data_IF_962585440537
#
_entry.id   IF_962585440537
#
_cell.length_a   1.000
_cell.length_b   1.000
_cell.length_c   1.000
_cell.angle_alpha   90.00
_cell.angle_beta   90.00
_cell.angle_gamma   90.00
#
_symmetry.space_group_name_H-M   'P 1'
#
loop_
_entity.id
_entity.type
_entity.pdbx_description
1 polymer ?
#
# COMPACT_ATOMS: atom_id res chain seq x y z
N UNK A 1 64.63 64.97 -70.63
CA UNK A 1 63.40 66.16 -70.79
C UNK A 1 62.21 65.60 -70.49
N UNK A 2 61.79 66.73 -69.87
CA UNK A 2 60.59 66.91 -69.39
C UNK A 2 59.06 66.09 -69.93
N UNK A 3 58.60 65.74 -69.45
CA UNK A 3 57.17 66.73 -68.76
C UNK A 3 56.07 65.26 -68.00
N UNK A 4 55.79 66.38 -66.95
CA UNK A 4 53.67 66.78 -66.67
C UNK A 4 53.17 66.07 -67.32
N UNK A 5 52.07 65.74 -66.58
CA UNK A 5 51.39 66.44 -65.62
C UNK A 5 49.88 65.51 -66.02
N UNK A 6 48.91 65.76 -65.23
CA UNK A 6 47.39 65.54 -65.07
C UNK A 6 46.63 63.98 -64.46
N UNK A 7 46.42 64.03 -63.53
CA UNK A 7 44.96 64.01 -62.67
C UNK A 7 43.81 63.06 -63.45
N UNK A 8 43.12 62.43 -62.25
CA UNK A 8 41.87 62.66 -62.22
C UNK A 8 41.15 61.52 -60.85
N UNK A 9 40.40 61.63 -60.38
CA UNK A 9 39.46 61.11 -59.39
C UNK A 9 38.57 60.31 -59.37
N UNK A 10 38.45 58.80 -58.37
CA UNK A 10 37.30 57.72 -58.19
C UNK A 10 37.49 57.74 -56.92
N UNK A 11 36.14 58.21 -56.27
CA UNK A 11 35.01 57.79 -55.06
C UNK A 11 35.26 56.18 -54.74
N UNK A 12 35.62 56.05 -53.42
CA UNK A 12 34.82 54.59 -53.10
C UNK A 12 34.54 54.17 -51.29
N UNK A 13 33.40 54.21 -51.80
CA UNK A 13 33.06 53.74 -50.82
C UNK A 13 33.22 52.65 -50.04
N UNK A 14 33.26 52.51 -48.11
CA UNK A 14 33.56 51.81 -47.45
C UNK A 14 32.74 51.10 -46.56
N UNK A 15 31.84 50.03 -46.88
CA UNK A 15 31.04 49.46 -46.16
C UNK A 15 31.75 48.95 -44.53
N UNK A 16 31.31 49.08 -43.63
CA UNK A 16 31.71 48.43 -42.44
C UNK A 16 30.69 47.04 -42.19
N UNK A 17 30.85 46.40 -41.85
CA UNK A 17 30.79 44.87 -41.74
C UNK A 17 30.32 44.74 -40.19
N UNK A 18 29.24 44.66 -39.39
CA UNK A 18 28.85 44.79 -38.32
C UNK A 18 28.94 43.36 -38.02
N UNK A 19 29.78 42.44 -37.10
CA UNK A 19 29.80 41.07 -36.25
C UNK A 19 28.86 41.23 -35.75
N UNK A 20 28.09 39.82 -36.18
CA UNK A 20 27.59 39.46 -35.21
C UNK A 20 28.01 38.76 -34.45
N UNK A 21 27.50 39.24 -32.83
CA UNK A 21 28.10 38.45 -31.32
C UNK A 21 26.75 37.27 -31.95
N UNK A 22 27.33 35.58 -32.17
CA UNK A 22 26.34 34.81 -31.42
C UNK A 22 26.58 34.97 -29.85
N UNK A 23 25.33 35.43 -29.31
CA UNK A 23 25.53 34.83 -27.34
C UNK A 23 25.29 33.64 -27.47
N UNK A 24 25.90 32.83 -26.54
CA UNK A 24 25.85 31.56 -26.16
C UNK A 24 24.66 31.45 -25.18
N UNK A 25 23.57 30.21 -25.40
CA UNK A 25 22.34 29.81 -24.68
C UNK A 25 22.86 29.45 -22.94
N UNK A 26 22.60 31.07 -22.70
CA UNK A 26 22.60 30.75 -20.93
C UNK A 26 21.42 29.26 -20.58
N UNK A 27 21.34 28.34 -19.82
CA UNK A 27 21.31 27.52 -19.55
C UNK A 27 19.60 27.67 -18.66
N UNK A 28 18.67 27.90 -19.27
CA UNK A 28 17.16 28.16 -18.56
C UNK A 28 17.08 26.81 -17.52
N UNK A 29 16.67 27.47 -16.10
CA UNK A 29 16.27 26.57 -15.46
C UNK A 29 14.81 26.70 -14.68
N UNK A 30 13.86 25.90 -15.57
CA UNK A 30 12.53 26.27 -15.34
C UNK A 30 11.71 25.15 -13.72
N UNK A 31 11.03 25.60 -12.83
CA UNK A 31 11.02 24.55 -12.34
C UNK A 31 10.05 23.82 -12.84
N UNK A 32 10.37 22.14 -12.15
CA UNK A 32 10.06 20.83 -12.11
C UNK A 32 8.83 20.79 -11.67
N UNK A 33 7.91 20.27 -11.60
CA UNK A 33 6.53 20.19 -10.81
C UNK A 33 7.19 19.42 -9.67
N UNK A 34 6.13 18.93 -8.81
CA UNK A 34 6.03 18.31 -7.62
C UNK A 34 6.15 16.94 -7.41
N UNK A 35 6.84 16.27 -6.41
CA UNK A 35 6.92 15.12 -6.32
C UNK A 35 6.46 14.81 -4.37
N UNK A 36 5.44 13.57 -4.83
CA UNK A 36 5.33 13.24 -2.88
C UNK A 36 5.83 12.21 -2.44
N UNK A 37 6.51 12.25 -1.11
CA UNK A 37 7.27 11.11 -0.98
C UNK A 37 6.31 10.48 0.83
N UNK A 38 5.82 9.43 0.68
CA UNK A 38 5.00 8.88 2.09
C UNK A 38 6.09 7.53 2.49
N UNK A 39 5.73 7.68 4.16
CA UNK A 39 7.05 6.45 4.43
C UNK A 39 6.83 6.78 6.04
N UNK A 40 6.88 5.43 6.73
CA UNK A 40 6.73 5.29 7.97
C UNK A 40 8.35 4.68 8.64
N UNK A 41 8.91 5.45 9.43
CA UNK A 41 10.26 5.30 9.71
C UNK A 41 9.68 4.43 11.30
N UNK A 42 9.95 3.72 11.72
CA UNK A 42 9.32 2.83 13.13
C UNK A 42 10.74 2.73 13.61
N UNK A 43 10.57 2.65 15.24
CA UNK A 43 12.48 1.82 15.82
C UNK A 43 11.65 0.67 16.57
N UNK A 44 11.04 -0.41 15.84
CA UNK A 44 10.97 -1.34 16.12
C UNK A 44 11.81 -2.68 15.58
N UNK A 45 11.79 -3.84 16.31
CA UNK A 45 12.73 -4.98 15.58
C UNK A 45 12.70 -5.22 14.23
N UNK A 46 11.79 -5.02 13.44
CA UNK A 46 11.74 -5.55 12.05
C UNK A 46 10.93 -3.78 11.33
N UNK A 47 10.92 -3.91 10.60
CA UNK A 47 10.06 -3.25 9.46
C UNK A 47 9.26 -3.72 8.47
N UNK A 48 7.56 -2.93 8.75
CA UNK A 48 6.65 -4.07 8.21
C UNK A 48 6.72 -3.83 6.47
N UNK A 49 6.91 -4.67 5.52
CA UNK A 49 6.58 -4.15 4.53
C UNK A 49 5.72 -3.36 3.84
N UNK A 50 5.77 -2.58 2.76
CA UNK A 50 4.96 -1.73 2.29
C UNK A 50 3.78 -2.42 1.73
N UNK A 51 3.89 -3.69 0.98
CA UNK A 51 2.71 -4.54 0.08
C UNK A 51 2.22 -5.22 1.41
N UNK A 52 2.57 -5.29 2.75
CA UNK A 52 1.70 -5.89 3.38
C UNK A 52 0.95 -4.83 4.57
N UNK A 53 1.42 -3.78 4.34
CA UNK A 53 0.97 -2.46 5.20
C UNK A 53 -0.54 -2.12 4.62
N UNK A 54 -0.66 -2.03 3.02
CA UNK A 54 -1.87 -1.71 2.74
C UNK A 54 -1.97 -3.09 1.05
N UNK A 55 -2.25 -3.60 1.81
CA UNK A 55 -3.04 -4.80 1.15
C UNK A 55 -5.07 -5.53 1.51
N UNK A 56 -5.14 -6.11 -0.30
CA UNK A 56 -6.67 -6.35 -0.03
C UNK A 56 -6.64 -7.79 0.00
N UNK A 57 -7.34 -8.54 0.44
CA UNK A 57 -7.31 -9.81 0.38
C UNK A 57 -8.79 -10.43 -0.02
N UNK A 58 -8.98 -10.76 -1.42
CA UNK A 58 -10.10 -11.25 -2.02
C UNK A 58 -10.76 -13.08 -1.41
N UNK A 59 -11.71 -12.65 -0.68
CA UNK A 59 -12.43 -13.75 0.27
C UNK A 59 -12.73 -14.83 -1.05
N UNK A 60 -13.35 -14.52 -2.20
CA UNK A 60 -14.12 -14.79 -2.82
C UNK A 60 -15.69 -14.71 -2.89
N UNK A 61 -16.42 -15.57 -3.94
CA UNK A 61 -17.75 -15.32 -4.18
C UNK A 61 -18.20 -16.50 -3.40
N UNK A 62 -19.38 -16.66 -2.44
CA UNK A 62 -20.33 -18.16 -2.30
C UNK A 62 -21.82 -18.01 -2.45
N UNK A 63 -21.71 -18.69 -2.36
CA UNK A 63 -23.75 -19.09 -3.04
C UNK A 63 -24.34 -19.12 -1.33
N UNK A 64 -25.47 -18.02 -1.31
CA UNK A 64 -25.76 -17.80 0.01
C UNK A 64 -26.56 -18.60 0.75
N UNK A 65 -27.25 -20.25 -0.25
CA UNK A 65 -27.58 -20.77 -0.13
C UNK A 65 -26.94 -22.11 0.89
N UNK A 66 -25.76 -21.44 0.76
CA UNK A 66 -24.69 -22.48 1.70
C UNK A 66 -24.84 -22.42 2.77
N UNK A 67 -24.64 -21.33 3.66
CA UNK A 67 -24.97 -20.80 5.12
C UNK A 67 -26.40 -21.27 5.00
N UNK A 68 -26.70 -22.65 5.93
CA UNK A 68 -28.03 -22.94 5.95
C UNK A 68 -27.82 -23.11 7.72
N UNK A 69 -26.17 -22.88 8.72
CA UNK A 69 -26.97 -22.85 10.20
C UNK A 69 -25.80 -21.55 10.63
N UNK A 70 -26.13 -21.11 11.56
CA UNK A 70 -24.85 -20.48 12.61
C UNK A 70 -23.50 -20.98 12.56
N UNK A 71 -22.67 -20.40 12.32
CA UNK A 71 -21.01 -21.01 12.47
C UNK A 71 -21.08 -21.60 11.51
N UNK A 72 -21.62 -21.92 10.09
CA UNK A 72 -21.06 -22.11 8.95
C UNK A 72 -19.78 -21.20 8.16
N UNK A 73 -19.10 -22.33 7.60
CA UNK A 73 -17.64 -21.46 7.17
C UNK A 73 -17.33 -21.23 6.17
N UNK A 74 -16.88 -20.59 5.05
CA UNK A 74 -15.98 -20.80 3.41
C UNK A 74 -14.94 -21.03 3.95
N UNK A 75 -14.36 -21.88 2.38
CA UNK A 75 -12.93 -21.96 2.83
C UNK A 75 -12.09 -21.24 3.27
N UNK A 76 -10.99 -21.56 3.83
CA UNK A 76 -10.00 -20.05 4.34
C UNK A 76 -9.16 -20.02 3.11
N UNK A 77 -9.17 -18.19 3.11
CA UNK A 77 -8.08 -17.49 2.28
C UNK A 77 -7.04 -17.42 3.16
N UNK A 78 -5.50 -17.65 2.66
CA UNK A 78 -4.34 -17.42 3.05
C UNK A 78 -4.03 -16.29 2.77
N UNK A 79 -3.55 -15.04 3.85
CA UNK A 79 -2.72 -14.05 3.38
C UNK A 79 -1.74 -13.54 4.19
N UNK A 80 -0.59 -13.32 3.88
CA UNK A 80 0.72 -12.75 4.92
C UNK A 80 1.13 -11.47 5.38
N UNK A 81 1.66 -11.50 6.45
CA UNK A 81 2.37 -10.20 6.45
C UNK A 81 3.79 -10.46 6.48
N UNK A 82 4.47 -9.61 5.83
CA UNK A 82 6.06 -9.74 5.35
C UNK A 82 6.87 -8.50 6.39
N UNK A 83 7.44 -9.17 6.77
CA UNK A 83 8.66 -8.17 7.69
C UNK A 83 9.90 -8.40 7.35
N UNK A 84 10.07 -7.13 7.26
CA UNK A 84 12.05 -6.70 6.52
C UNK A 84 12.90 -6.11 7.98
N UNK A 85 14.13 -6.67 7.51
CA UNK A 85 14.96 -5.73 8.37
C UNK A 85 15.07 -6.49 9.69
N UNK A 86 14.27 -7.69 10.49
CA UNK A 86 14.20 -8.12 11.20
C UNK A 86 15.58 -8.36 12.23
N UNK A 87 15.83 -7.89 13.19
CA UNK A 87 16.97 -8.16 14.06
C UNK A 87 16.72 -8.89 15.42
N UNK A 88 16.56 -10.00 15.71
CA UNK A 88 15.98 -11.05 16.47
C UNK A 88 16.91 -10.98 18.03
N UNK A 89 17.85 -10.00 17.69
CA UNK A 89 18.32 -9.57 19.18
C UNK A 89 17.87 -7.99 20.09
N UNK A 90 17.02 -7.35 19.01
CA UNK A 90 16.22 -6.57 19.79
C UNK A 90 14.72 -7.18 20.14
N UNK A 91 14.42 -8.03 19.74
CA UNK A 91 13.11 -8.88 19.80
C UNK A 91 12.72 -10.59 19.34
N UNK A 92 13.08 -11.37 20.05
CA UNK A 92 13.24 -12.29 19.73
C UNK A 92 11.77 -13.01 18.88
N UNK A 93 10.78 -12.26 19.23
CA UNK A 93 9.47 -12.93 18.68
C UNK A 93 8.56 -11.87 18.62
N UNK A 94 8.11 -11.74 17.24
CA UNK A 94 6.55 -11.12 16.52
C UNK A 94 5.36 -12.10 17.22
N UNK A 95 4.41 -10.93 17.01
CA UNK A 95 3.05 -11.40 16.89
C UNK A 95 1.77 -10.19 16.56
N UNK A 96 0.51 -10.49 16.04
CA UNK A 96 -0.35 -9.49 15.61
C UNK A 96 -1.29 -10.01 16.15
N UNK A 97 -2.18 -8.56 16.81
CA UNK A 97 -3.47 -8.45 16.65
C UNK A 97 -4.05 -7.26 15.38
N UNK A 98 -5.55 -8.02 15.40
CA UNK A 98 -6.34 -6.79 14.28
C UNK A 98 -7.24 -5.97 15.04
N UNK A 99 -7.72 -5.10 14.22
CA UNK A 99 -8.40 -4.07 15.23
C UNK A 99 -9.61 -3.40 14.30
N UNK A 100 -11.03 -3.82 14.36
CA UNK A 100 -12.12 -3.35 12.88
C UNK A 100 -13.13 -3.50 13.98
N UNK A 101 -13.98 -2.89 12.86
CA UNK A 101 -15.83 -2.44 13.65
C UNK A 101 -16.24 -4.49 13.95
N UNK A 102 -16.75 -4.76 14.67
CA UNK A 102 -16.70 -6.39 15.56
C UNK A 102 -18.05 -6.02 14.69
N UNK A 103 -18.60 -7.33 14.65
CA UNK A 103 -19.72 -7.93 14.03
C UNK A 103 -20.99 -7.94 15.46
N UNK A 104 -21.73 -7.28 15.41
CA UNK A 104 -22.79 -7.33 16.45
C UNK A 104 -23.17 -8.72 17.11
N UNK A 105 -23.61 -9.36 16.44
CA UNK A 105 -24.17 -10.97 16.68
C UNK A 105 -22.99 -11.48 17.49
N UNK A 106 -22.02 -11.54 16.85
CA UNK A 106 -20.86 -12.31 17.02
C UNK A 106 -19.49 -11.62 17.36
N UNK A 107 -18.99 -10.50 18.22
CA UNK A 107 -17.92 -9.83 18.32
C UNK A 107 -16.70 -10.36 18.54
N UNK A 108 -16.71 -11.41 17.72
CA UNK A 108 -15.32 -12.56 17.19
C UNK A 108 -15.01 -12.27 15.98
N UNK A 109 -16.18 -11.91 15.19
CA UNK A 109 -15.64 -11.26 14.15
C UNK A 109 -15.67 -10.13 13.51
N UNK A 110 -15.10 -9.57 12.62
CA UNK A 110 -15.17 -8.25 11.23
C UNK A 110 -16.77 -8.46 11.34
N UNK A 111 -17.60 -7.52 11.36
CA UNK A 111 -18.35 -6.73 10.51
C UNK A 111 -18.40 -6.34 8.99
N UNK A 112 -19.66 -6.84 8.45
CA UNK A 112 -19.18 -6.34 7.01
C UNK A 112 -19.92 -5.86 6.38
N UNK A 113 -19.70 -4.79 5.55
CA UNK A 113 -19.77 -3.57 4.38
C UNK A 113 -19.65 -3.66 3.30
N UNK A 114 -20.44 -2.49 2.74
CA UNK A 114 -20.34 -2.70 0.99
C UNK A 114 -19.80 -1.39 0.21
N UNK A 115 -19.35 -1.07 -0.29
CA UNK A 115 -19.41 0.13 -0.90
C UNK A 115 -20.37 0.77 -1.32
N UNK A 116 -20.60 2.12 -1.68
CA UNK A 116 -21.63 3.11 -1.70
C UNK A 116 -22.72 2.50 -3.25
N UNK A 117 -24.06 2.42 -2.78
CA UNK A 117 -24.57 1.88 -4.54
C UNK A 117 -24.79 0.56 -4.51
N UNK A 118 -24.12 -0.27 -3.28
CA UNK A 118 -24.18 -1.69 -3.42
C UNK A 118 -24.82 -2.67 -2.17
N UNK A 119 -26.10 -3.53 -2.35
CA UNK A 119 -26.71 -4.11 -0.97
C UNK A 119 -25.46 -5.02 -0.34
N UNK A 120 -25.75 -4.81 0.86
CA UNK A 120 -24.54 -5.34 1.81
C UNK A 120 -25.16 -6.71 2.29
N UNK A 121 -24.74 -7.54 2.30
CA UNK A 121 -24.76 -9.03 3.08
C UNK A 121 -25.01 -9.18 4.00
N UNK A 122 -26.09 -9.94 4.60
CA UNK A 122 -26.48 -10.13 6.22
C UNK A 122 -26.45 -11.28 6.96
N UNK A 123 -25.91 -11.92 7.86
CA UNK A 123 -25.59 -12.96 8.30
C UNK A 123 -24.79 -13.41 8.70
N UNK A 124 -23.70 -12.98 8.13
CA UNK A 124 -22.10 -13.34 8.07
C UNK A 124 -21.28 -12.17 8.65
N UNK A 125 -20.15 -12.63 8.75
CA UNK A 125 -19.08 -12.30 9.17
C UNK A 125 -17.54 -12.65 9.13
N UNK A 126 -16.83 -12.10 9.02
CA UNK A 126 -15.33 -12.33 8.76
C UNK A 126 -14.59 -12.18 9.88
N UNK A 127 -14.04 -14.01 9.87
CA UNK A 127 -12.98 -13.85 10.79
C UNK A 127 -11.77 -14.57 10.26
N UNK A 128 -10.56 -14.19 11.44
CA UNK A 128 -9.51 -14.25 10.90
C UNK A 128 -8.79 -15.25 12.17
N UNK A 129 -7.74 -16.09 11.53
CA UNK A 129 -7.16 -17.09 11.73
C UNK A 129 -5.70 -16.55 11.63
N UNK A 130 -5.18 -17.46 12.80
CA UNK A 130 -3.48 -17.53 12.39
C UNK A 130 -2.96 -18.57 12.26
N UNK A 131 -1.86 -18.59 11.86
CA UNK A 131 -1.00 -20.08 11.40
C UNK A 131 -1.49 -21.42 12.17
N UNK A 132 -1.83 -21.08 13.32
CA UNK A 132 -2.66 -22.03 14.42
C UNK A 132 -3.98 -22.93 14.16
N UNK A 133 -4.69 -22.14 13.09
CA UNK A 133 -5.63 -21.97 13.36
C UNK A 133 -6.70 -21.35 14.29
N UNK A 134 -6.27 -20.30 14.93
CA UNK A 134 -6.47 -20.14 16.11
C UNK A 134 -7.72 -18.57 15.49
N UNK A 135 -8.85 -18.46 16.42
CA UNK A 135 -9.44 -17.32 15.51
C UNK A 135 -8.86 -16.32 16.34
N UNK A 136 -8.92 -14.86 16.04
CA UNK A 136 -8.57 -13.67 16.01
C UNK A 136 -9.62 -12.61 16.41
N UNK A 137 -9.84 -12.52 17.76
CA UNK A 137 -10.75 -11.10 17.73
C UNK A 137 -10.73 -9.84 17.54
N UNK A 138 -11.00 -9.18 16.27
CA UNK A 138 -10.97 -7.98 15.94
C UNK A 138 -10.62 -6.70 16.84
N UNK A 139 -10.39 -6.98 17.94
CA UNK A 139 -10.53 -5.65 19.03
C UNK A 139 -9.23 -4.93 19.37
N UNK A 140 -7.90 -5.16 18.44
CA UNK A 140 -6.22 -4.60 18.66
C UNK A 140 -5.73 -5.13 19.86
N UNK A 141 -6.22 -5.94 20.64
CA UNK A 141 -5.61 -6.34 21.98
C UNK A 141 -5.27 -7.91 21.62
N UNK A 142 -5.99 -9.15 21.05
CA UNK A 142 -6.09 -10.50 21.21
C UNK A 142 -5.33 -10.70 19.79
N UNK A 143 -3.60 -10.73 20.49
CA UNK A 143 -2.68 -11.22 19.37
C UNK A 143 -2.60 -12.92 19.41
N UNK A 144 -2.13 -13.25 18.09
CA UNK A 144 -1.77 -14.14 17.48
C UNK A 144 -0.44 -15.39 18.15
N UNK A 145 -0.25 -16.08 18.09
CA UNK A 145 0.71 -17.25 18.26
C UNK A 145 1.47 -16.70 17.92
N UNK A 146 3.02 -16.56 19.11
CA UNK A 146 4.27 -16.10 19.16
C UNK A 146 5.03 -16.86 17.77
N UNK A 147 5.89 -15.54 16.55
CA UNK A 147 6.34 -16.13 15.69
C UNK A 147 7.69 -15.98 15.94
N UNK A 148 8.85 -16.81 16.12
CA UNK A 148 10.13 -16.70 16.85
C UNK A 148 10.88 -16.12 15.41
N UNK A 149 11.46 -14.43 14.85
CA UNK A 149 12.32 -14.18 14.51
C UNK A 149 13.42 -14.38 13.85
N UNK A 150 14.16 -14.64 12.62
CA UNK A 150 15.05 -14.83 12.17
C UNK A 150 15.53 -13.02 11.68
N UNK A 151 17.05 -13.39 11.43
CA UNK A 151 18.64 -12.33 10.32
C UNK A 151 17.26 -11.98 9.28
N UNK A 152 16.89 -10.92 9.22
CA UNK A 152 16.24 -9.91 7.97
C UNK A 152 14.83 -10.55 8.08
N UNK A 153 14.23 -11.07 6.23
CA UNK A 153 12.50 -11.10 5.96
C UNK A 153 12.35 -12.39 7.04
N UNK A 154 10.98 -12.38 7.59
CA UNK A 154 10.07 -13.30 8.09
C UNK A 154 8.70 -13.27 7.71
N UNK A 155 8.01 -14.30 7.47
CA UNK A 155 6.75 -13.44 6.98
C UNK A 155 6.01 -14.78 8.13
N UNK A 156 4.67 -13.85 8.48
CA UNK A 156 3.70 -14.39 9.03
C UNK A 156 2.43 -14.84 8.62
N UNK A 157 1.91 -15.53 8.45
CA UNK A 157 0.78 -16.25 7.90
C UNK A 157 -0.48 -16.49 8.56
N UNK A 158 -1.84 -16.18 8.14
CA UNK A 158 -3.03 -16.11 8.35
C UNK A 158 -3.91 -16.28 7.47
N UNK A 159 -5.21 -17.01 7.78
CA UNK A 159 -6.35 -17.03 6.98
C UNK A 159 -7.73 -16.11 7.22
N UNK A 160 -8.39 -15.75 6.50
CA UNK A 160 -9.59 -15.51 6.60
C UNK A 160 -10.76 -16.00 5.81
N UNK A 161 -11.91 -16.00 6.55
CA UNK A 161 -13.11 -16.94 6.05
C UNK A 161 -13.83 -16.09 6.52
N UNK A 162 -15.63 -16.16 5.54
CA UNK A 162 -16.90 -15.40 6.13
C UNK A 162 -17.46 -16.88 7.06
N UNK A 163 -18.27 -16.54 8.27
CA UNK A 163 -18.97 -17.22 8.89
C UNK A 163 -20.26 -16.55 8.93
N UNK A 164 -20.98 -17.80 9.18
CA UNK A 164 -22.59 -17.41 9.18
C UNK A 164 -23.15 -17.10 10.76
N UNK A 165 -23.42 -15.71 11.39
CA UNK A 165 -23.80 -15.32 12.18
C UNK A 165 -25.35 -15.64 12.54
N UNK A 166 -26.20 -15.58 11.43
CA UNK A 166 -27.64 -15.82 11.85
C UNK A 166 -28.39 -17.23 10.65
N UNK A 167 -29.28 -17.96 10.74
CA UNK A 167 -29.63 -19.07 9.43
C UNK A 167 -30.28 -18.69 8.49
N UNK A 168 -30.13 -17.70 8.28
CA UNK A 168 -31.12 -16.89 6.73
C UNK A 168 -29.84 -16.12 6.97
N UNK A 169 -28.59 -16.05 5.50
CA UNK A 169 -28.10 -15.08 5.00
C UNK A 169 -28.54 -14.63 3.65
N UNK A 170 -28.87 -13.11 3.82
CA UNK A 170 -28.81 -12.37 2.22
C UNK A 170 -27.87 -12.04 1.57
N UNK A 171 -27.78 -12.20 0.51
CA UNK A 171 -26.85 -11.33 -0.60
C UNK A 171 -26.54 -10.29 -0.70
N UNK A 172 -25.09 -10.12 -0.95
CA UNK A 172 -24.66 -8.81 -0.97
C UNK A 172 -23.20 -8.64 -1.09
N UNK A 173 -22.73 -7.71 -1.02
CA UNK A 173 -21.11 -7.64 -0.68
C UNK A 173 -20.71 -7.46 0.50
N UNK A 174 -19.79 -7.89 1.13
CA UNK A 174 -19.17 -8.51 2.54
C UNK A 174 -18.27 -8.30 2.57
N UNK A 175 -17.36 -6.77 2.56
CA UNK A 175 -16.60 -6.34 2.26
C UNK A 175 -16.25 -6.18 4.09
N UNK A 176 -14.63 -5.80 4.69
CA UNK A 176 -14.42 -5.00 6.21
C UNK A 176 -13.09 -4.60 5.71
N UNK A 177 -12.74 -3.99 6.39
CA UNK A 177 -11.59 -2.62 7.11
C UNK A 177 -11.42 -3.12 8.63
N UNK A 178 -9.96 -3.25 8.70
CA UNK A 178 -9.15 -3.76 9.66
C UNK A 178 -7.69 -3.08 9.71
N UNK A 179 -7.39 -2.67 10.87
CA UNK A 179 -5.74 -2.55 11.27
C UNK A 179 -5.63 -3.47 11.58
N UNK A 180 -4.00 -4.06 11.42
CA UNK A 180 -3.22 -5.04 12.08
C UNK A 180 -2.41 -4.17 13.30
N UNK A 181 -2.17 -4.52 14.03
CA UNK A 181 -1.06 -4.09 15.08
C UNK A 181 0.12 -5.14 15.52
N UNK A 182 0.93 -4.52 15.52
CA UNK A 182 2.47 -5.90 15.43
C UNK A 182 2.83 -5.46 17.44
N UNK A 183 3.27 -6.53 17.58
CA UNK A 183 3.72 -6.66 18.80
C UNK A 183 5.18 -7.67 18.72
N UNK A 184 6.48 -6.98 19.15
CA UNK A 184 7.72 -7.46 19.21
C UNK A 184 7.88 -8.26 21.52
N UNK A 185 8.50 -9.22 21.45
CA UNK A 185 8.78 -9.82 22.18
C UNK A 185 9.57 -10.57 22.51
#
# INVERSE_FOLDING_TARGET
MKHKLMTSTIASLMFVAGAAVAADPTPVSVSGGTIHFEGKLVNAACAVSTKSADQTVTLGQYRTASFTAIGNTTAQVPFSIVLNDCDPKVAATAAVAFSGQADNTNPNLLAVSSADNSTTATGVGIEILDNTSSPLKPDGATFSAKQALVEGTNTLRFTARYKATATATTPGQANADATFIMKYE
#
